data_IF_857912401043
#
_entry.id   IF_857912401043
#
_cell.length_a   1.000
_cell.length_b   1.000
_cell.length_c   1.000
_cell.angle_alpha   90.00
_cell.angle_beta   90.00
_cell.angle_gamma   90.00
#
_symmetry.space_group_name_H-M   'P 1'
#
loop_
_entity.id
_entity.type
_entity.pdbx_description
1 polymer ?
#
# COMPACT_ATOMS: atom_id res chain seq x y z
N UNK A 1 -43.42 -15.17 29.42
CA UNK A 1 -43.11 -16.72 29.61
C UNK A 1 -43.80 -16.95 28.22
N UNK A 2 -43.59 -18.17 27.57
CA UNK A 2 -43.41 -19.05 27.28
C UNK A 2 -41.80 -19.36 26.19
N UNK A 3 -41.07 -20.66 26.12
CA UNK A 3 -39.85 -20.39 25.05
C UNK A 3 -40.42 -21.04 23.67
N UNK A 4 -39.66 -21.74 22.44
CA UNK A 4 -38.16 -21.85 22.54
C UNK A 4 -37.60 -21.38 21.45
N UNK A 5 -36.39 -21.20 21.12
CA UNK A 5 -35.74 -22.78 19.99
C UNK A 5 -34.09 -22.34 20.06
N UNK A 6 -33.44 -23.31 20.15
CA UNK A 6 -32.07 -23.06 20.09
C UNK A 6 -32.02 -24.07 18.20
N UNK A 7 -31.43 -22.96 17.14
CA UNK A 7 -30.88 -23.70 16.22
C UNK A 7 -29.70 -22.96 15.94
N UNK A 8 -28.45 -23.60 16.58
CA UNK A 8 -26.98 -23.61 15.63
C UNK A 8 -27.30 -24.71 14.43
N UNK A 9 -27.11 -24.31 13.13
CA UNK A 9 -26.08 -25.07 12.47
C UNK A 9 -25.05 -24.60 11.92
N UNK A 10 -24.23 -24.10 12.29
CA UNK A 10 -22.84 -24.38 11.66
C UNK A 10 -22.91 -25.59 10.69
N UNK A 11 -22.01 -25.19 9.49
CA UNK A 11 -22.30 -26.31 8.47
C UNK A 11 -23.20 -26.30 7.44
N UNK A 12 -23.26 -25.60 6.70
CA UNK A 12 -24.29 -25.31 4.76
C UNK A 12 -23.63 -24.68 4.26
N UNK A 13 -22.28 -24.12 4.39
CA UNK A 13 -21.77 -23.23 2.21
C UNK A 13 -20.41 -23.58 2.60
N UNK A 14 -19.98 -24.85 1.94
CA UNK A 14 -18.93 -25.45 1.20
C UNK A 14 -19.57 -25.91 0.24
N UNK A 15 -19.46 -25.01 -1.04
CA UNK A 15 -19.45 -25.71 -2.55
C UNK A 15 -18.80 -24.35 -3.58
N UNK A 16 -17.84 -24.57 -3.64
CA UNK A 16 -16.76 -24.13 -4.85
C UNK A 16 -17.70 -25.02 -5.69
N UNK A 17 -18.96 -24.85 -6.66
CA UNK A 17 -19.29 -26.09 -7.90
C UNK A 17 -17.48 -25.94 -8.73
N UNK A 18 -17.26 -26.53 -8.96
CA UNK A 18 -16.02 -27.01 -9.79
C UNK A 18 -16.54 -27.89 -11.11
N UNK A 19 -16.34 -27.00 -12.45
CA UNK A 19 -16.85 -26.74 -13.16
C UNK A 19 -16.45 -26.87 -14.68
N UNK A 20 -15.58 -27.55 -15.31
CA UNK A 20 -14.74 -27.24 -16.71
C UNK A 20 -13.52 -27.50 -16.95
N UNK A 21 -12.53 -28.46 -16.49
CA UNK A 21 -11.03 -28.14 -17.64
C UNK A 21 -11.79 -27.73 -18.68
N UNK A 22 -10.32 -26.76 -19.06
CA UNK A 22 -10.29 -25.82 -20.26
C UNK A 22 -8.29 -26.20 -20.53
N UNK A 23 -8.04 -27.05 -21.34
CA UNK A 23 -6.87 -27.53 -21.68
C UNK A 23 -6.09 -25.94 -22.34
N UNK A 24 -5.09 -25.91 -21.80
CA UNK A 24 -4.16 -25.62 -22.44
C UNK A 24 -2.94 -24.93 -21.64
N UNK A 25 -1.94 -25.48 -21.33
CA UNK A 25 -0.73 -25.32 -20.46
C UNK A 25 0.22 -24.07 -21.41
N UNK A 26 -0.11 -22.97 -20.90
CA UNK A 26 1.48 -21.83 -21.35
C UNK A 26 2.71 -22.39 -20.81
N UNK A 27 3.10 -22.76 -22.42
CA UNK A 27 4.66 -23.00 -22.14
C UNK A 27 5.75 -21.58 -21.54
N UNK A 28 6.28 -21.60 -20.65
CA UNK A 28 6.58 -20.61 -19.80
C UNK A 28 7.72 -19.96 -20.95
N UNK A 29 7.46 -18.68 -21.51
CA UNK A 29 8.08 -18.17 -22.35
C UNK A 29 9.14 -17.25 -21.27
N UNK A 30 10.64 -17.73 -21.49
CA UNK A 30 11.47 -16.94 -20.71
C UNK A 30 11.50 -15.63 -21.30
N UNK A 31 10.57 -14.86 -20.64
CA UNK A 31 10.87 -13.32 -20.80
C UNK A 31 11.85 -12.55 -20.26
N UNK A 32 12.95 -12.42 -21.26
CA UNK A 32 14.18 -11.84 -20.47
C UNK A 32 13.74 -10.05 -19.36
N UNK A 33 14.43 -10.43 -18.76
CA UNK A 33 13.84 -9.68 -16.93
C UNK A 33 13.53 -8.21 -17.40
N UNK A 34 12.72 -8.06 -17.76
CA UNK A 34 11.99 -6.98 -16.98
C UNK A 34 12.57 -6.52 -15.81
N UNK A 35 13.58 -5.36 -15.67
CA UNK A 35 13.60 -4.83 -14.66
C UNK A 35 12.60 -4.24 -13.91
N UNK A 36 12.21 -4.99 -12.91
CA UNK A 36 11.31 -4.64 -11.88
C UNK A 36 11.46 -3.40 -11.23
N UNK A 37 10.46 -2.32 -11.75
CA UNK A 37 10.59 -1.17 -10.61
C UNK A 37 9.92 -1.66 -9.61
N UNK A 38 11.37 -1.77 -8.32
CA UNK A 38 11.16 -1.80 -7.37
C UNK A 38 10.37 -0.78 -6.95
N UNK A 39 9.24 -0.77 -6.03
CA UNK A 39 8.51 -0.13 -5.77
C UNK A 39 9.71 0.78 -4.38
N UNK A 40 9.39 2.21 -4.53
CA UNK A 40 9.88 2.76 -3.22
C UNK A 40 9.66 2.14 -1.87
N UNK A 41 10.40 1.73 -1.37
CA UNK A 41 10.17 1.83 0.28
C UNK A 41 9.92 2.59 1.09
N UNK A 42 8.72 2.62 2.27
CA UNK A 42 8.67 3.70 3.15
C UNK A 42 9.35 3.78 4.41
N UNK A 43 9.94 4.93 4.09
CA UNK A 43 10.68 5.83 4.77
C UNK A 43 9.71 6.13 6.15
N UNK A 44 9.78 5.64 7.66
CA UNK A 44 10.00 6.22 8.73
C UNK A 44 10.45 6.98 9.35
N UNK A 45 10.42 8.36 9.86
CA UNK A 45 10.78 9.85 10.32
C UNK A 45 10.53 9.84 11.41
N UNK A 46 11.49 9.62 12.77
CA UNK A 46 11.23 10.00 13.87
C UNK A 46 11.77 11.96 14.07
N UNK A 47 10.07 12.39 14.23
CA UNK A 47 9.99 13.74 14.14
C UNK A 47 9.59 14.46 16.06
N UNK A 48 10.03 15.08 16.44
CA UNK A 48 8.92 15.65 17.41
C UNK A 48 8.00 16.18 17.08
N UNK A 49 6.84 16.45 17.95
CA UNK A 49 5.48 17.39 17.68
C UNK A 49 5.38 18.48 17.11
N UNK A 50 6.56 19.45 17.64
CA UNK A 50 6.58 20.30 16.83
C UNK A 50 7.14 20.67 15.53
N UNK A 51 8.03 20.34 15.54
CA UNK A 51 8.56 19.79 13.73
C UNK A 51 7.37 19.19 12.93
N UNK A 52 6.77 18.29 13.28
CA UNK A 52 5.70 16.81 12.45
C UNK A 52 4.31 18.58 12.24
N UNK A 53 4.26 19.13 13.27
CA UNK A 53 2.99 20.69 13.16
C UNK A 53 4.11 21.84 12.20
N UNK A 54 4.89 21.78 12.28
CA UNK A 54 5.68 23.06 11.25
C UNK A 54 5.34 22.22 9.58
N UNK A 55 5.61 20.90 9.49
CA UNK A 55 6.02 20.37 8.24
C UNK A 55 4.73 20.27 7.99
N UNK A 56 3.29 20.19 7.82
CA UNK A 56 2.42 19.75 8.12
C UNK A 56 1.85 21.28 7.56
N UNK A 57 1.72 22.14 8.20
CA UNK A 57 1.52 23.46 8.07
C UNK A 57 2.30 23.79 6.18
N UNK A 58 3.41 24.03 6.32
CA UNK A 58 4.24 24.26 5.28
C UNK A 58 3.32 23.08 4.01
N UNK A 59 3.21 22.19 4.14
CA UNK A 59 2.68 21.35 3.18
C UNK A 59 1.44 21.67 2.28
N UNK A 60 0.69 22.22 3.90
CA UNK A 60 -0.88 22.81 3.17
C UNK A 60 -0.30 23.96 2.41
N UNK A 61 0.44 25.19 2.52
CA UNK A 61 0.61 26.19 2.53
C UNK A 61 1.37 26.25 0.99
N UNK A 62 2.06 24.62 0.91
CA UNK A 62 3.00 24.34 -0.69
C UNK A 62 1.15 23.43 -1.90
N UNK A 63 0.03 23.12 -1.04
CA UNK A 63 -0.98 22.45 -1.95
C UNK A 63 -0.15 21.14 -2.06
N UNK A 64 0.56 20.50 -1.10
CA UNK A 64 0.99 19.39 -1.34
C UNK A 64 0.68 18.25 -0.29
N UNK A 65 1.39 17.12 -0.67
CA UNK A 65 0.60 16.25 0.55
C UNK A 65 2.48 15.77 1.49
N UNK A 66 2.22 16.05 2.98
CA UNK A 66 3.16 15.99 2.93
C UNK A 66 4.32 15.37 2.83
N UNK A 67 4.21 13.97 2.49
CA UNK A 67 5.42 13.24 1.56
C UNK A 67 6.07 13.80 0.29
N UNK A 68 5.29 14.60 -0.28
CA UNK A 68 5.88 15.28 -1.81
C UNK A 68 6.51 16.57 -1.09
N UNK A 69 5.81 17.17 -0.16
CA UNK A 69 6.37 18.24 0.10
C UNK A 69 8.00 17.85 0.98
N UNK A 70 7.92 16.88 1.85
CA UNK A 70 9.03 16.44 2.66
C UNK A 70 10.46 15.64 1.51
N UNK A 71 9.74 15.02 0.42
CA UNK A 71 10.60 14.74 -0.97
C UNK A 71 11.24 16.02 -1.50
N UNK A 72 10.23 17.21 -1.69
CA UNK A 72 10.78 18.26 -2.68
C UNK A 72 11.78 18.38 -1.54
N UNK A 73 11.57 19.24 -0.44
CA UNK A 73 12.82 19.51 0.67
C UNK A 73 13.95 18.99 0.85
N UNK A 74 13.91 17.05 0.21
CA UNK A 74 15.12 16.56 0.36
C UNK A 74 15.90 16.74 -0.92
N UNK A 75 15.30 16.70 -2.18
CA UNK A 75 15.72 16.67 -3.50
C UNK A 75 16.24 18.56 -3.33
N UNK A 76 15.70 19.56 -2.77
CA UNK A 76 16.06 20.50 -2.79
C UNK A 76 17.63 21.14 -2.03
N UNK A 77 17.69 20.01 -0.63
CA UNK A 77 18.66 19.73 -0.09
C UNK A 77 19.63 19.23 -0.59
N UNK A 78 19.67 18.33 -1.38
CA UNK A 78 20.74 17.60 -2.07
C UNK A 78 21.54 18.48 -3.47
N UNK A 79 20.56 19.23 -4.44
CA UNK A 79 20.74 20.14 -5.31
C UNK A 79 22.00 21.35 -4.50
N UNK A 80 21.77 21.29 -3.41
CA UNK A 80 22.37 22.80 -2.92
C UNK A 80 24.02 22.26 -2.51
N UNK A 81 24.93 22.97 -3.66
CA UNK A 81 26.61 23.02 -3.83
C UNK A 81 26.43 23.26 -2.06
N UNK A 82 27.16 22.32 -1.81
CA UNK A 82 28.04 22.33 -0.20
C UNK A 82 29.38 23.34 -0.40
N UNK A 83 28.87 24.97 -0.29
CA UNK A 83 29.75 26.14 0.03
C UNK A 83 30.48 26.29 1.18
#
# INVERSE_FOLDING_TARGET
MPKPSALTPDLLSSQPSSSGNNALDPRPITTAGTKERKQPSPLQLRLTAAQAKEIKRAALEADQTISGFMLNCFYAYMKRPNT
#
